data_IF_593619603828
#
_entry.id   IF_593619603828
#
_cell.length_a   1.000
_cell.length_b   1.000
_cell.length_c   1.000
_cell.angle_alpha   90.00
_cell.angle_beta   90.00
_cell.angle_gamma   90.00
#
_symmetry.space_group_name_H-M   'P 1'
#
loop_
_entity.id
_entity.type
_entity.pdbx_description
1 polymer ?
#
# COMPACT_ATOMS: atom_id res chain seq x y z
N UNK A 1 18.71 -81.65 -52.13
CA UNK A 1 19.06 -79.85 -52.16
C UNK A 1 18.22 -79.06 -52.05
N UNK A 2 18.14 -79.13 -50.54
CA UNK A 2 16.74 -78.19 -50.22
C UNK A 2 17.16 -76.74 -49.64
N UNK A 3 16.62 -75.58 -50.88
CA UNK A 3 16.99 -74.56 -50.61
C UNK A 3 15.96 -73.77 -49.67
N UNK A 4 16.36 -73.42 -48.18
CA UNK A 4 15.28 -73.00 -47.58
C UNK A 4 15.55 -70.66 -47.78
N UNK A 5 14.12 -70.56 -47.98
CA UNK A 5 14.15 -69.02 -48.62
C UNK A 5 14.00 -68.46 -47.06
N UNK A 6 14.81 -67.46 -46.24
CA UNK A 6 14.29 -67.14 -44.96
C UNK A 6 13.42 -65.77 -45.53
N UNK A 7 12.23 -65.83 -44.62
CA UNK A 7 11.35 -64.44 -45.19
C UNK A 7 11.45 -63.45 -43.77
N UNK A 8 12.40 -62.02 -44.34
CA UNK A 8 12.95 -61.44 -43.30
C UNK A 8 11.36 -60.27 -43.24
N UNK A 9 10.99 -60.31 -42.05
CA UNK A 9 9.82 -59.57 -41.81
C UNK A 9 10.22 -58.54 -41.18
N UNK A 10 10.05 -57.08 -41.83
CA UNK A 10 9.82 -56.01 -41.41
C UNK A 10 9.02 -55.47 -40.40
N UNK A 11 9.59 -55.09 -39.53
CA UNK A 11 8.80 -54.22 -38.14
C UNK A 11 8.85 -53.35 -38.67
N UNK A 12 7.83 -52.44 -38.98
CA UNK A 12 7.37 -50.96 -39.04
C UNK A 12 6.83 -50.49 -37.79
N UNK A 13 8.12 -49.75 -37.13
CA UNK A 13 7.72 -49.33 -35.82
C UNK A 13 7.34 -47.62 -36.05
N UNK A 14 5.97 -47.18 -36.01
CA UNK A 14 5.61 -45.86 -36.52
C UNK A 14 5.75 -45.33 -35.27
N UNK A 15 6.84 -44.32 -35.25
CA UNK A 15 6.95 -43.59 -33.83
C UNK A 15 6.07 -42.49 -34.33
N UNK A 16 4.81 -42.46 -33.02
CA UNK A 16 3.99 -41.45 -33.28
C UNK A 16 4.29 -39.89 -32.05
N UNK A 17 4.98 -39.72 -32.93
CA UNK A 17 5.45 -38.08 -31.95
C UNK A 17 4.35 -37.06 -31.66
N UNK A 18 3.68 -37.29 -30.69
CA UNK A 18 2.88 -36.40 -29.56
C UNK A 18 3.63 -35.28 -29.59
N UNK A 19 3.37 -34.18 -30.73
CA UNK A 19 3.90 -32.52 -30.07
C UNK A 19 2.42 -32.19 -29.17
N UNK A 20 2.99 -32.13 -28.08
CA UNK A 20 2.24 -31.64 -26.08
C UNK A 20 2.37 -30.15 -26.77
N UNK A 21 1.75 -29.21 -27.68
CA UNK A 21 1.56 -28.17 -27.32
C UNK A 21 1.68 -27.18 -25.85
N UNK A 22 2.11 -27.19 -25.30
CA UNK A 22 1.69 -26.67 -24.09
C UNK A 22 1.78 -25.32 -23.82
N UNK A 23 0.58 -24.73 -24.02
CA UNK A 23 -0.05 -23.79 -23.75
C UNK A 23 0.60 -22.74 -22.40
N UNK A 24 1.90 -21.63 -22.99
CA UNK A 24 2.02 -21.18 -21.68
C UNK A 24 0.80 -20.64 -21.33
N UNK A 25 0.32 -20.30 -20.55
CA UNK A 25 -0.63 -19.50 -19.46
C UNK A 25 0.27 -18.38 -18.86
N UNK A 26 0.16 -17.37 -19.60
CA UNK A 26 0.99 -16.12 -19.00
C UNK A 26 0.45 -15.24 -18.10
N UNK A 27 0.09 -16.50 -16.65
CA UNK A 27 -0.84 -15.60 -15.66
C UNK A 27 -0.24 -14.64 -15.43
N UNK A 28 -0.76 -13.42 -15.93
CA UNK A 28 -0.02 -12.08 -15.36
C UNK A 28 -0.36 -12.00 -13.48
N UNK A 29 0.48 -11.65 -13.18
CA UNK A 29 0.55 -11.63 -11.89
C UNK A 29 -0.02 -10.16 -11.78
N UNK A 30 -1.44 -9.85 -11.55
CA UNK A 30 -2.09 -8.37 -10.95
C UNK A 30 -1.85 -8.67 -9.25
N UNK A 31 -0.82 -7.38 -9.07
CA UNK A 31 -0.50 -6.97 -7.93
C UNK A 31 -1.87 -6.25 -7.04
N UNK A 32 -2.51 -7.34 -5.72
CA UNK A 32 -3.57 -6.34 -5.26
C UNK A 32 -2.70 -4.63 -5.09
N UNK A 33 -3.88 -3.77 -5.32
CA UNK A 33 -3.54 -2.82 -4.37
C UNK A 33 -3.58 -2.72 -2.73
N UNK A 34 -2.35 -1.95 -2.42
CA UNK A 34 -1.79 -1.47 -1.20
C UNK A 34 -2.88 -0.83 -0.79
N UNK A 35 -3.38 -1.13 0.76
CA UNK A 35 -4.44 0.13 1.04
C UNK A 35 -3.60 0.48 2.78
N UNK A 36 -3.53 1.32 3.14
CA UNK A 36 -3.12 1.70 4.50
C UNK A 36 -4.36 2.68 5.26
N UNK A 37 -4.32 2.58 6.27
CA UNK A 37 -5.05 3.73 7.52
C UNK A 37 -4.28 4.32 8.48
N UNK A 38 -4.76 5.61 9.05
CA UNK A 38 -4.23 5.93 9.96
C UNK A 38 -5.47 6.87 10.83
N UNK A 39 -5.42 6.25 12.13
CA UNK A 39 -6.63 6.97 13.02
C UNK A 39 -5.89 8.11 13.89
N UNK A 40 -6.46 9.28 13.28
CA UNK A 40 -5.91 10.68 13.95
C UNK A 40 -6.65 10.92 14.92
N UNK A 41 -5.70 11.35 16.33
CA UNK A 41 -6.36 12.50 17.48
C UNK A 41 -4.88 12.82 18.13
N UNK A 42 -5.16 13.62 18.90
CA UNK A 42 -3.98 14.35 20.00
C UNK A 42 -3.39 14.19 20.86
N UNK A 43 -3.90 12.23 21.09
CA UNK A 43 -3.17 11.98 22.39
C UNK A 43 -1.97 10.74 21.30
N UNK A 44 -2.17 10.68 20.18
CA UNK A 44 -1.15 10.20 19.30
C UNK A 44 -0.09 11.06 19.16
N UNK A 45 0.04 12.51 19.11
CA UNK A 45 1.03 13.70 19.17
C UNK A 45 1.93 13.47 20.07
N UNK A 46 3.20 14.18 19.54
CA UNK A 46 4.60 13.78 20.85
C UNK A 46 4.91 14.94 20.96
N UNK A 47 4.67 15.94 22.33
CA UNK A 47 4.12 15.87 23.08
C UNK A 47 2.67 15.29 22.96
N UNK A 48 1.19 15.11 23.35
CA UNK A 48 -0.17 14.62 23.78
C UNK A 48 -0.67 15.75 23.63
N UNK A 49 -1.88 16.22 22.89
CA UNK A 49 -2.16 17.36 22.57
C UNK A 49 -3.67 17.39 23.42
N UNK A 50 -4.27 17.98 23.89
CA UNK A 50 -5.72 17.81 24.93
C UNK A 50 -6.62 18.42 23.03
N UNK A 51 -7.41 18.01 22.37
CA UNK A 51 -8.18 18.34 21.67
C UNK A 51 -9.42 17.40 21.58
N UNK A 52 -10.61 17.45 20.92
CA UNK A 52 -11.67 17.38 20.33
C UNK A 52 -11.72 16.62 19.21
N UNK A 53 -10.37 17.34 18.51
CA UNK A 53 -10.63 16.57 17.32
C UNK A 53 -10.04 15.38 16.62
N UNK A 54 -9.98 14.87 15.40
CA UNK A 54 -9.82 13.58 15.08
C UNK A 54 -9.96 13.38 13.53
N UNK A 55 -10.05 12.25 13.26
CA UNK A 55 -9.54 12.05 11.73
C UNK A 55 -9.42 10.49 10.86
N UNK A 56 -9.48 10.30 10.10
CA UNK A 56 -8.78 9.03 9.39
C UNK A 56 -8.49 9.37 8.18
N UNK A 57 -6.80 9.07 8.06
CA UNK A 57 -6.67 9.09 6.55
C UNK A 57 -6.37 7.50 6.24
N UNK A 58 -6.65 7.85 4.18
CA UNK A 58 -6.74 6.80 3.95
C UNK A 58 -5.73 6.51 2.62
N UNK A 59 -4.89 5.25 2.32
CA UNK A 59 -4.56 5.58 1.62
C UNK A 59 -4.72 4.01 0.32
N UNK A 60 -4.55 4.22 -0.95
CA UNK A 60 -4.48 3.17 -1.82
C UNK A 60 -3.74 3.36 -2.66
N UNK A 61 -2.49 2.04 -3.20
CA UNK A 61 -1.44 2.32 -4.42
C UNK A 61 -2.41 2.38 -5.68
N UNK A 62 -1.70 2.95 -6.85
CA UNK A 62 -2.11 3.20 -7.97
C UNK A 62 -1.29 2.37 -8.82
N UNK A 63 -1.50 1.85 -9.88
CA UNK A 63 -0.33 1.94 -10.81
C UNK A 63 0.93 0.62 -10.69
N UNK A 64 0.85 -0.26 -9.92
CA UNK A 64 2.20 -1.04 -9.77
C UNK A 64 2.94 -0.08 -9.00
N UNK A 65 2.35 0.66 -7.74
CA UNK A 65 2.91 0.92 -6.53
C UNK A 65 3.39 2.54 -6.96
N UNK A 66 3.71 3.13 -8.42
CA UNK A 66 4.23 3.95 -9.00
C UNK A 66 2.94 5.35 -8.41
N UNK A 67 2.21 5.37 -7.37
CA UNK A 67 1.63 6.24 -6.99
C UNK A 67 0.66 6.43 -5.54
N UNK A 68 0.19 6.79 -4.81
CA UNK A 68 -0.44 7.05 -3.91
C UNK A 68 -1.68 7.81 -4.31
N UNK A 69 -3.12 7.18 -4.10
CA UNK A 69 -4.30 8.19 -3.51
C UNK A 69 -4.49 8.19 -2.63
N UNK A 70 -4.80 9.24 -2.00
CA UNK A 70 -5.56 9.64 -0.40
C UNK A 70 -6.68 10.10 -0.19
N UNK A 71 -7.18 9.64 0.76
CA UNK A 71 -8.09 11.03 1.53
C UNK A 71 -7.79 10.83 3.09
N UNK A 72 -7.91 12.33 3.77
CA UNK A 72 -7.73 12.64 4.91
C UNK A 72 -9.32 13.19 5.25
N UNK A 73 -9.73 12.49 6.38
CA UNK A 73 -11.20 13.19 6.93
C UNK A 73 -10.72 13.53 8.25
N UNK A 74 -11.30 15.09 8.43
CA UNK A 74 -10.64 15.86 9.54
C UNK A 74 -12.06 16.20 10.10
N UNK A 75 -12.09 16.04 11.43
CA UNK A 75 -13.41 16.54 12.34
C UNK A 75 -12.80 17.58 13.37
N UNK A 76 -13.31 18.41 13.62
CA UNK A 76 -13.12 18.94 14.92
C UNK A 76 -12.59 20.89 14.08
N UNK A 77 -11.34 20.00 13.42
CA UNK A 77 -10.68 21.37 12.51
C UNK A 77 -11.49 21.59 11.09
N UNK A 78 -11.44 22.57 11.19
CA UNK A 78 -11.62 23.10 9.35
C UNK A 78 -10.90 24.53 8.93
N UNK A 79 -9.80 24.56 9.78
CA UNK A 79 -8.62 25.69 9.48
C UNK A 79 -7.65 25.18 9.17
N UNK A 80 -7.33 24.33 9.06
CA UNK A 80 -6.19 22.89 9.21
C UNK A 80 -4.85 24.44 7.81
N UNK A 81 -3.83 24.60 8.77
CA UNK A 81 -2.54 24.97 8.03
C UNK A 81 -1.54 23.80 7.33
N UNK A 82 -1.55 22.91 7.78
CA UNK A 82 -1.04 22.00 7.55
C UNK A 82 -1.25 20.06 7.60
N UNK A 83 -1.15 19.38 6.58
CA UNK A 83 -1.42 17.99 6.64
C UNK A 83 -0.05 17.15 5.89
N UNK A 84 0.23 16.41 7.03
CA UNK A 84 1.41 15.78 6.42
C UNK A 84 1.80 14.46 6.74
N UNK A 85 2.55 13.61 5.54
CA UNK A 85 3.22 12.01 5.96
C UNK A 85 4.67 13.07 6.17
N UNK A 86 5.07 12.12 7.28
CA UNK A 86 6.50 12.05 8.15
C UNK A 86 6.69 10.55 8.10
N UNK A 87 8.42 10.64 8.31
CA UNK A 87 8.98 9.33 8.73
C UNK A 87 9.58 9.04 10.09
N UNK A 88 8.93 8.78 10.62
CA UNK A 88 8.93 7.94 12.08
C UNK A 88 8.48 6.64 12.25
N UNK A 89 9.20 6.03 13.67
CA UNK A 89 8.29 5.20 13.91
C UNK A 89 7.61 5.75 15.52
N UNK A 90 6.36 5.33 15.25
CA UNK A 90 5.02 5.43 16.34
C UNK A 90 6.00 5.67 18.04
N UNK A 91 5.43 6.89 18.18
CA UNK A 91 5.78 8.11 19.53
C UNK A 91 7.45 8.44 19.08
N UNK A 92 7.79 8.70 17.85
CA UNK A 92 8.85 9.75 17.54
C UNK A 92 8.33 10.76 16.73
N UNK A 93 9.30 11.66 16.64
CA UNK A 93 9.00 12.55 15.71
C UNK A 93 10.24 12.47 14.40
N UNK A 94 9.39 12.48 13.53
CA UNK A 94 10.64 12.55 12.07
C UNK A 94 10.15 13.78 11.26
N UNK A 95 10.80 13.88 9.98
CA UNK A 95 11.04 14.71 8.74
C UNK A 95 9.40 14.55 8.29
N UNK A 96 8.77 15.97 7.62
CA UNK A 96 8.11 15.85 6.72
C UNK A 96 8.97 15.16 5.21
N UNK A 97 7.52 13.96 4.77
CA UNK A 97 8.26 13.69 3.16
C UNK A 97 7.38 14.17 2.25
N UNK A 98 6.02 14.41 2.60
CA UNK A 98 4.79 14.78 1.89
C UNK A 98 3.62 15.77 2.81
N UNK A 99 3.25 16.77 1.74
CA UNK A 99 2.70 17.79 2.02
C UNK A 99 1.53 17.22 1.21
N UNK A 100 -0.04 17.00 2.17
CA UNK A 100 -1.33 16.37 1.63
C UNK A 100 -1.96 17.74 1.41
N UNK A 101 -1.73 19.23 1.52
CA UNK A 101 -2.37 20.16 1.59
C UNK A 101 -1.57 20.78 0.40
N UNK A 102 -0.90 20.49 -0.21
CA UNK A 102 -0.01 20.93 -1.40
C UNK A 102 -0.75 20.44 -2.58
N UNK A 103 -1.30 21.06 -3.70
CA UNK A 103 -1.95 20.50 -5.07
C UNK A 103 -3.31 19.37 -4.44
N UNK A 104 -4.02 19.77 -3.59
CA UNK A 104 -4.70 18.83 -3.35
C UNK A 104 -6.65 19.18 -2.93
N UNK A 105 -7.32 18.64 -3.81
CA UNK A 105 -8.68 18.94 -3.26
C UNK A 105 -9.02 19.06 -1.88
N UNK A 106 -9.54 19.80 -1.84
CA UNK A 106 -10.08 20.21 -0.52
C UNK A 106 -11.58 20.83 -0.10
N UNK A 107 -12.58 20.09 0.34
CA UNK A 107 -13.83 20.59 0.97
C UNK A 107 -13.44 21.00 2.54
N UNK A 108 -14.51 22.03 3.00
CA UNK A 108 -14.40 22.48 4.88
C UNK A 108 -15.58 22.75 5.00
N UNK A 109 -16.36 22.54 5.53
CA UNK A 109 -17.28 23.32 6.40
C UNK A 109 -17.29 23.26 7.81
N UNK A 110 -17.87 24.27 8.96
CA UNK A 110 -17.77 24.41 10.35
C UNK A 110 -17.71 22.98 11.35
N UNK A 111 -17.69 22.12 10.83
CA UNK A 111 -17.56 21.01 11.74
C UNK A 111 -15.91 20.18 11.50
N UNK A 112 -15.36 20.53 10.06
CA UNK A 112 -14.39 19.53 9.69
C UNK A 112 -13.53 19.86 8.11
N UNK A 113 -12.70 19.01 7.81
CA UNK A 113 -12.54 18.88 6.54
C UNK A 113 -11.98 17.79 5.55
N UNK A 114 -12.14 17.49 4.62
CA UNK A 114 -11.64 16.39 3.40
C UNK A 114 -10.75 16.94 2.82
N UNK A 115 -9.69 16.44 2.99
CA UNK A 115 -8.30 16.22 1.87
C UNK A 115 -8.93 15.26 0.74
N UNK A 116 -7.92 15.46 -0.42
CA UNK A 116 -8.03 14.53 -1.28
C UNK A 116 -6.84 14.62 -2.05
N UNK A 117 -6.02 13.76 -2.58
CA UNK A 117 -5.21 13.75 -3.86
C UNK A 117 -4.52 12.48 -4.02
N UNK A 118 -3.62 12.91 -4.60
CA UNK A 118 -2.60 11.51 -5.47
C UNK A 118 -1.03 12.28 -4.56
N UNK A 119 -0.45 11.40 -4.37
CA UNK A 119 1.00 11.17 -3.78
C UNK A 119 1.86 10.35 -5.01
N UNK A 120 2.70 11.26 -5.97
CA UNK A 120 3.56 10.68 -6.86
C UNK A 120 5.22 10.93 -6.68
N UNK A 121 6.48 10.30 -7.30
CA UNK A 121 7.79 10.44 -7.04
C UNK A 121 8.16 12.20 -6.57
N UNK A 122 7.61 13.01 -7.63
CA UNK A 122 7.71 14.39 -7.52
C UNK A 122 6.92 15.12 -5.99
N UNK A 123 5.94 14.64 -5.49
CA UNK A 123 5.66 15.01 -4.28
C UNK A 123 6.46 14.50 -3.05
N UNK A 124 7.56 14.14 -2.91
CA UNK A 124 8.26 13.55 -2.06
C UNK A 124 9.05 14.87 -1.66
N UNK A 125 9.10 14.98 -0.53
CA UNK A 125 10.36 15.94 -0.33
C UNK A 125 10.94 15.56 1.41
N UNK A 126 12.18 16.39 1.29
CA UNK A 126 12.73 16.00 3.09
C UNK A 126 13.78 14.72 2.66
N UNK A 127 14.06 13.85 3.87
CA UNK A 127 14.80 12.73 3.11
C UNK A 127 14.21 11.89 2.45
N UNK A 128 12.99 11.60 1.67
CA UNK A 128 12.52 10.90 0.55
C UNK A 128 12.55 12.09 -0.77
N UNK A 129 13.01 12.97 -0.91
CA UNK A 129 13.44 13.91 -1.75
C UNK A 129 14.38 13.19 -3.12
N UNK A 130 13.56 12.77 -4.27
CA UNK A 130 14.56 12.28 -5.30
C UNK A 130 14.50 10.71 -5.13
N UNK A 131 13.17 10.22 -4.35
CA UNK A 131 13.19 8.22 -3.96
C UNK A 131 11.59 8.35 -4.67
N UNK A 132 10.83 7.19 -4.54
CA UNK A 132 10.04 6.80 -5.52
C UNK A 132 9.27 6.49 -4.27
N UNK A 133 7.48 6.65 -4.90
CA UNK A 133 6.43 6.46 -4.18
C UNK A 133 6.90 4.95 -3.76
N UNK A 134 7.27 3.61 -4.09
CA UNK A 134 7.24 2.73 -3.24
C UNK A 134 8.36 2.54 -2.12
N UNK A 135 9.43 3.23 -2.47
CA UNK A 135 10.31 3.86 -1.11
C UNK A 135 9.32 4.28 0.15
N UNK A 136 8.08 4.99 -0.08
CA UNK A 136 7.25 5.69 0.73
C UNK A 136 6.50 4.50 1.40
N UNK A 137 6.10 3.72 0.52
CA UNK A 137 4.87 2.81 0.54
C UNK A 137 5.96 1.49 1.38
N UNK A 138 7.27 1.21 1.27
CA UNK A 138 7.78 -0.02 2.07
C UNK A 138 7.92 0.85 3.28
N UNK A 139 8.11 2.13 3.49
CA UNK A 139 7.86 3.41 5.26
C UNK A 139 6.44 3.22 5.70
N UNK A 140 5.51 2.99 4.75
CA UNK A 140 4.16 2.40 5.63
C UNK A 140 4.06 1.08 5.95
N UNK A 141 4.54 0.22 5.30
CA UNK A 141 4.21 -0.83 5.85
C UNK A 141 4.83 -1.24 6.60
N UNK A 142 6.37 -0.93 7.04
CA UNK A 142 7.42 -1.19 8.02
C UNK A 142 6.72 -0.34 9.12
N UNK A 143 5.62 -0.06 8.96
CA UNK A 143 5.12 1.23 10.72
C UNK A 143 6.02 2.56 10.55
N UNK A 144 6.63 2.87 9.67
CA UNK A 144 8.10 3.86 9.84
C UNK A 144 7.32 5.36 9.47
N UNK A 145 6.11 5.62 9.09
CA UNK A 145 5.36 6.67 8.55
C UNK A 145 3.72 6.91 9.21
N UNK A 146 3.61 8.20 9.48
CA UNK A 146 2.72 9.00 10.18
C UNK A 146 2.35 10.01 9.45
N UNK A 147 0.87 10.23 9.66
CA UNK A 147 0.14 11.64 9.22
C UNK A 147 -0.03 12.50 10.42
N UNK A 148 0.27 14.01 10.56
CA UNK A 148 -0.40 14.92 11.12
C UNK A 148 -0.88 16.01 10.65
N UNK A 149 -1.74 16.52 11.24
CA UNK A 149 -2.75 17.61 10.86
C UNK A 149 -2.22 19.18 11.84
N UNK A 150 -1.86 20.17 11.18
CA UNK A 150 -1.13 21.33 11.92
C UNK A 150 -2.46 22.36 12.08
N UNK A 151 -2.47 23.34 13.35
CA UNK A 151 -3.61 24.28 13.42
C UNK A 151 -2.85 25.37 13.59
N UNK A 152 -3.39 26.72 13.16
CA UNK A 152 -2.78 28.14 14.25
C UNK A 152 -2.84 27.97 15.09
N UNK A 153 -3.46 27.35 16.35
CA UNK A 153 -3.62 27.01 17.91
C UNK A 153 -2.28 26.06 18.06
N UNK A 154 -2.26 24.88 17.20
CA UNK A 154 -0.71 23.38 17.47
C UNK A 154 -0.32 23.90 15.67
N UNK A 155 0.67 24.44 15.97
CA UNK A 155 1.65 24.61 14.85
C UNK A 155 2.69 23.85 14.82
N UNK A 156 2.80 23.19 15.98
CA UNK A 156 3.60 21.34 15.70
C UNK A 156 2.88 20.58 15.49
N UNK A 157 2.04 20.51 15.37
CA UNK A 157 0.34 19.23 15.28
C UNK A 157 -0.71 19.48 16.27
N UNK A 158 -1.83 19.24 15.82
CA UNK A 158 -2.88 18.97 16.75
C UNK A 158 -3.61 17.51 16.62
N UNK A 159 -3.55 16.94 15.63
CA UNK A 159 -4.05 15.19 15.50
C UNK A 159 -2.90 14.38 14.83
N UNK A 160 -2.68 13.28 14.99
CA UNK A 160 -1.94 12.46 14.33
C UNK A 160 -2.22 11.04 14.14
N UNK A 161 -1.52 10.20 13.27
CA UNK A 161 -2.01 8.92 13.51
C UNK A 161 -0.85 8.04 12.48
N UNK A 162 -0.40 6.93 13.35
CA UNK A 162 0.41 6.03 12.53
C UNK A 162 0.04 5.35 11.20
N UNK A 163 0.74 4.88 10.49
CA UNK A 163 0.22 4.41 9.10
C UNK A 163 0.46 2.94 9.11
N UNK A 164 -1.14 2.37 9.09
CA UNK A 164 -0.68 0.73 9.04
C UNK A 164 -0.95 0.42 8.02
N UNK A 165 -1.14 -0.79 7.90
CA UNK A 165 -1.48 -1.98 6.35
C UNK A 165 -2.90 -2.60 6.60
N UNK A 166 -3.80 -2.52 5.75
CA UNK A 166 -4.94 -3.18 5.98
C UNK A 166 -4.95 -4.23 5.17
N UNK A 167 -3.81 -4.57 4.33
CA UNK A 167 -4.05 -5.95 3.72
C UNK A 167 -3.53 -7.15 4.50
N UNK A 168 -3.35 -6.76 6.24
CA UNK A 168 -2.78 -8.37 6.95
C UNK A 168 -3.59 -8.56 7.73
N UNK A 169 -5.04 -8.68 7.49
CA UNK A 169 -5.89 -9.33 8.02
C UNK A 169 -6.72 -10.23 7.43
N UNK A 170 -5.87 -11.04 6.11
CA UNK A 170 -6.57 -11.64 5.33
C UNK A 170 -5.86 -13.70 5.19
N UNK A 171 -4.61 -13.33 5.97
CA UNK A 171 -3.91 -14.09 5.45
C UNK A 171 -3.54 -15.44 7.24
N UNK A 172 -4.61 -15.34 7.67
CA UNK A 172 -4.50 -16.12 9.39
C UNK A 172 -5.35 -16.88 9.41
N UNK A 173 -6.17 -17.37 8.75
CA UNK A 173 -7.65 -17.85 9.10
C UNK A 173 -7.81 -18.95 7.70
N UNK A 174 -6.65 -19.61 7.21
CA UNK A 174 -6.34 -20.97 6.40
C UNK A 174 -5.76 -21.73 6.72
N UNK A 175 -5.39 -22.46 8.02
CA UNK A 175 -4.81 -23.19 8.13
C UNK A 175 -4.40 -24.00 9.38
N UNK A 176 -5.57 -24.86 9.62
CA UNK A 176 -6.51 -25.50 10.45
C UNK A 176 -7.38 -26.67 10.07
N UNK A 177 -7.58 -27.25 9.33
CA UNK A 177 -8.43 -28.66 9.78
C UNK A 177 -7.91 -29.59 8.20
N UNK A 178 -6.96 -30.48 8.58
CA UNK A 178 -6.63 -31.50 8.12
C UNK A 178 -5.50 -31.90 8.86
N UNK A 179 -5.96 -32.70 9.38
CA UNK A 179 -5.59 -34.06 9.97
C UNK A 179 -6.35 -34.66 11.53
N UNK A 180 -7.68 -34.88 10.86
CA UNK A 180 -7.78 -36.12 12.14
C UNK A 180 -9.15 -36.89 11.21
N UNK A 181 -8.55 -38.22 10.15
CA UNK A 181 -9.08 -39.79 10.29
C UNK A 181 -7.81 -40.50 9.80
#
# INVERSE_FOLDING_TARGET
MVTTKSLNMIVLISATLSLMLGTLVSGGVVLAKQKFTASLSGSNEVPSVKTNAGGEAKFTSMNNDTGLKYRVNITGIADATGAHIHTAKEGKNGAVVVDLLKNSKKNSNSNGMVIRGNITDSSLTGPMKGKTVSDLISAMSSGDAYVNVHTPKHPKGEIRGQIESTNSSSAMTNQTNAQAE
#
